data_IF_998526870605
#
_entry.id   IF_998526870605
#
_cell.length_a   1.000
_cell.length_b   1.000
_cell.length_c   1.000
_cell.angle_alpha   90.00
_cell.angle_beta   90.00
_cell.angle_gamma   90.00
#
_symmetry.space_group_name_H-M   'P 1'
#
loop_
_entity.id
_entity.type
_entity.pdbx_description
1 polymer ?
#
# COMPACT_ATOMS: atom_id res chain seq x y z
N UNK A 1 16.70 -10.31 8.10
CA UNK A 1 17.41 -9.41 8.60
C UNK A 1 18.48 -9.06 9.39
N UNK A 2 19.48 -8.41 8.94
CA UNK A 2 20.78 -8.43 9.55
C UNK A 2 20.68 -8.61 10.90
N UNK A 3 21.76 -9.10 12.15
CA UNK A 3 22.10 -8.57 13.10
C UNK A 3 22.21 -6.87 13.55
N UNK A 4 21.52 -6.57 14.61
CA UNK A 4 21.78 -4.76 14.98
C UNK A 4 21.10 -3.95 14.01
N UNK A 5 20.10 -4.44 13.51
CA UNK A 5 19.25 -3.44 12.53
C UNK A 5 17.49 -3.44 12.84
N UNK A 6 17.15 -2.63 13.62
CA UNK A 6 15.60 -2.75 14.61
C UNK A 6 14.79 -2.90 14.26
N UNK A 7 14.29 -4.02 14.41
CA UNK A 7 12.98 -5.25 14.39
C UNK A 7 11.71 -4.06 13.58
N UNK A 8 11.60 -4.77 12.22
CA UNK A 8 10.33 -4.09 11.50
C UNK A 8 9.22 -2.75 11.67
N UNK A 9 9.42 -2.20 12.25
CA UNK A 9 9.68 -1.36 12.81
C UNK A 9 10.00 0.23 12.42
N UNK A 10 9.77 0.27 10.80
CA UNK A 10 9.51 0.86 9.42
C UNK A 10 10.03 2.42 10.63
N UNK A 11 11.30 3.10 9.97
CA UNK A 11 11.95 4.92 10.25
C UNK A 11 11.05 5.22 10.07
N UNK A 12 9.90 5.48 9.21
CA UNK A 12 8.95 6.51 8.73
C UNK A 12 7.53 5.68 9.17
N UNK A 13 6.62 6.91 9.40
CA UNK A 13 5.01 6.37 9.45
C UNK A 13 4.35 7.19 8.18
N UNK A 14 3.71 6.08 7.74
CA UNK A 14 2.60 6.33 6.79
C UNK A 14 1.66 7.04 6.82
N UNK A 15 1.39 7.20 7.90
CA UNK A 15 0.29 8.30 8.43
C UNK A 15 -0.29 9.54 7.69
N UNK A 16 1.05 10.34 7.48
CA UNK A 16 0.43 11.46 7.05
C UNK A 16 0.47 11.54 5.67
N UNK A 17 1.04 10.26 4.58
CA UNK A 17 1.10 10.15 3.63
C UNK A 17 -0.52 9.47 2.68
N UNK A 18 -1.33 9.00 4.05
CA UNK A 18 -2.66 8.19 4.26
C UNK A 18 -3.97 9.35 3.97
N UNK A 19 -3.44 10.58 4.80
CA UNK A 19 -3.98 11.37 5.30
C UNK A 19 -4.20 12.11 3.88
N UNK A 20 -2.59 12.87 3.39
CA UNK A 20 -2.48 13.70 1.82
C UNK A 20 -3.49 12.31 1.32
N UNK A 21 -3.05 11.16 1.08
CA UNK A 21 -3.73 10.54 -0.01
C UNK A 21 -5.88 10.46 -0.30
N UNK A 22 -6.22 9.96 0.94
CA UNK A 22 -7.80 10.39 1.52
C UNK A 22 -8.33 12.01 0.72
N UNK A 23 -7.28 13.07 1.50
CA UNK A 23 -7.93 14.47 0.75
C UNK A 23 -7.40 14.56 -1.02
N UNK A 24 -6.39 13.96 -1.89
CA UNK A 24 -6.07 14.31 -3.05
C UNK A 24 -6.84 13.30 -3.84
N UNK A 25 -6.92 12.22 -3.60
CA UNK A 25 -7.41 11.19 -4.46
C UNK A 25 -9.50 10.84 -4.66
N UNK A 26 -9.60 11.08 -5.64
CA UNK A 26 -10.98 10.86 -5.60
C UNK A 26 -11.35 9.50 -6.25
N UNK A 27 -11.63 8.68 -5.04
CA UNK A 27 -11.90 6.56 -5.26
C UNK A 27 -13.22 6.43 -5.85
N UNK A 28 -13.98 7.45 -5.57
CA UNK A 28 -15.03 6.86 -6.57
C UNK A 28 -14.72 7.30 -7.93
N UNK A 29 -14.53 8.35 -8.33
CA UNK A 29 -14.21 8.37 -9.48
C UNK A 29 -13.31 7.28 -10.54
N UNK A 30 -12.25 7.14 -9.35
CA UNK A 30 -11.17 6.16 -9.93
C UNK A 30 -12.11 4.97 -10.04
N UNK A 31 -12.70 4.20 -9.53
CA UNK A 31 -13.50 3.24 -9.33
C UNK A 31 -14.52 2.68 -10.67
N UNK A 32 -15.14 4.63 -11.14
CA UNK A 32 -16.01 4.34 -11.83
C UNK A 32 -16.09 3.62 -13.38
N UNK A 33 -14.51 3.44 -13.39
CA UNK A 33 -14.31 2.10 -15.06
C UNK A 33 -13.49 3.58 -16.33
N UNK A 34 -13.76 4.65 -16.22
CA UNK A 34 -12.87 5.52 -16.81
C UNK A 34 -11.83 5.68 -17.23
N UNK A 35 -10.75 5.60 -15.98
CA UNK A 35 -9.63 5.10 -16.20
C UNK A 35 -9.15 3.67 -15.43
N UNK A 36 -8.57 3.06 -16.27
CA UNK A 36 -8.38 1.24 -15.81
C UNK A 36 -6.86 1.64 -14.98
N UNK A 37 -6.39 1.42 -13.35
CA UNK A 37 -5.63 1.30 -12.63
C UNK A 37 -5.17 -0.25 -12.16
N UNK A 38 -3.71 -0.40 -12.40
CA UNK A 38 -3.44 -1.69 -12.02
C UNK A 38 -2.15 -1.03 -11.07
N UNK A 39 -2.15 -1.57 -9.60
CA UNK A 39 -1.08 -1.30 -8.59
C UNK A 39 -0.78 -2.54 -8.21
N UNK A 40 0.75 -2.45 -8.00
CA UNK A 40 1.56 -3.54 -8.19
C UNK A 40 1.89 -4.03 -6.32
N UNK A 41 1.92 -4.84 -5.37
CA UNK A 41 2.75 -5.09 -4.36
C UNK A 41 3.16 -6.39 -4.20
N UNK A 42 3.99 -6.34 -3.27
CA UNK A 42 4.85 -7.58 -2.98
C UNK A 42 4.63 -7.80 -1.80
N UNK A 43 4.10 -9.17 -1.25
CA UNK A 43 3.76 -9.93 -0.15
C UNK A 43 5.26 -10.27 0.60
N UNK A 44 5.35 -9.22 1.69
CA UNK A 44 6.51 -9.06 2.37
C UNK A 44 6.94 -10.66 3.11
N UNK A 45 6.17 -11.72 3.36
CA UNK A 45 5.90 -12.98 4.44
C UNK A 45 6.80 -14.08 3.16
N UNK A 46 5.84 -14.17 2.23
CA UNK A 46 6.21 -15.35 0.42
C UNK A 46 6.92 -14.61 -0.24
N UNK A 47 6.70 -13.32 -0.22
CA UNK A 47 7.30 -12.82 -1.49
C UNK A 47 6.63 -12.48 -2.80
N UNK A 48 5.82 -12.80 -2.91
CA UNK A 48 4.72 -13.21 -4.43
C UNK A 48 4.38 -11.46 -4.55
N UNK A 49 4.27 -11.23 -5.90
CA UNK A 49 3.54 -10.19 -6.08
C UNK A 49 1.59 -10.01 -5.82
N UNK A 50 1.52 -9.38 -5.48
CA UNK A 50 -0.26 -9.24 -5.17
C UNK A 50 -0.55 -8.22 -6.37
N UNK A 51 -1.51 -8.19 -7.39
CA UNK A 51 -2.13 -7.15 -7.87
C UNK A 51 -3.33 -6.68 -7.92
N UNK A 52 -3.37 -5.55 -7.91
CA UNK A 52 -4.51 -4.82 -7.43
C UNK A 52 -5.13 -4.03 -8.87
N UNK A 53 -6.14 -4.56 -9.39
CA UNK A 53 -6.88 -4.08 -10.76
C UNK A 53 -8.45 -3.17 -10.65
N UNK A 54 -8.49 -1.67 -10.88
CA UNK A 54 -9.90 -1.52 -10.47
C UNK A 54 -10.55 -2.05 -11.88
N UNK A 55 -10.36 -2.60 -12.73
CA UNK A 55 -11.33 -3.69 -13.85
C UNK A 55 -11.99 -4.72 -12.80
N UNK A 56 -11.31 -5.19 -11.91
CA UNK A 56 -11.65 -6.46 -10.94
C UNK A 56 -11.85 -6.15 -9.69
N UNK A 57 -11.76 -5.28 -8.96
CA UNK A 57 -12.16 -5.17 -7.47
C UNK A 57 -11.64 -3.35 -7.15
N UNK A 58 -12.81 -2.89 -6.48
CA UNK A 58 -12.64 -1.65 -5.89
C UNK A 58 -11.08 -1.22 -5.61
N UNK A 59 -10.09 -0.29 -5.96
CA UNK A 59 -9.06 0.35 -5.56
C UNK A 59 -9.37 0.75 -4.19
N UNK A 60 -8.67 0.66 -3.10
CA UNK A 60 -8.56 1.30 -1.46
C UNK A 60 -7.73 2.39 -1.45
N UNK A 61 -7.53 3.14 -0.51
CA UNK A 61 -6.30 4.05 -0.36
C UNK A 61 -4.64 3.10 0.61
N UNK A 62 -5.09 1.79 0.68
CA UNK A 62 -4.26 0.42 1.51
C UNK A 62 -3.61 -0.07 -0.02
N UNK A 63 -4.12 -0.45 -1.12
CA UNK A 63 -3.16 -0.66 -1.91
C UNK A 63 -2.71 0.23 -2.49
N UNK A 64 -2.57 1.51 -2.62
CA UNK A 64 -1.72 2.36 -2.56
C UNK A 64 -0.77 2.29 -1.42
N UNK A 65 -1.22 2.85 -0.08
CA UNK A 65 -0.19 2.24 1.07
C UNK A 65 0.73 0.94 0.95
N UNK A 66 0.15 -0.25 0.23
CA UNK A 66 0.88 -1.01 0.26
C UNK A 66 2.40 -1.65 -1.13
N UNK A 67 1.96 -0.52 -2.00
CA UNK A 67 2.82 -0.27 -3.11
C UNK A 67 4.05 0.19 -2.78
N UNK A 68 3.67 1.41 -1.77
CA UNK A 68 4.60 2.47 -1.33
C UNK A 68 5.64 1.55 0.09
N UNK A 69 5.20 0.77 0.08
CA UNK A 69 6.13 -0.07 1.48
C UNK A 69 7.44 -0.88 1.01
N UNK A 70 8.58 0.21 1.66
CA UNK A 70 10.20 -0.15 1.23
C UNK A 70 10.58 -0.45 2.96
N UNK A 71 10.85 -1.96 3.30
CA UNK A 71 11.15 -1.99 4.59
C UNK A 71 12.86 -1.65 4.08
N UNK A 72 13.72 -1.28 5.02
CA UNK A 72 13.31 -1.01 6.86
C UNK A 72 12.74 0.60 7.03
N UNK A 73 12.44 1.44 5.44
CA UNK A 73 11.99 2.84 5.67
C UNK A 73 10.72 3.22 6.37
N UNK A 74 10.05 2.62 5.42
CA UNK A 74 8.33 2.42 5.57
C UNK A 74 7.44 1.64 6.20
N UNK A 75 6.93 2.19 7.18
CA UNK A 75 5.89 0.96 8.28
C UNK A 75 5.00 -0.06 7.16
N UNK A 76 4.99 -1.22 7.78
CA UNK A 76 3.71 -1.72 6.72
C UNK A 76 2.26 -1.56 7.30
N UNK A 77 1.35 -1.27 6.31
CA UNK A 77 0.51 -0.83 6.83
C UNK A 77 -0.54 -1.97 7.66
N UNK A 78 -0.94 -1.33 8.82
CA UNK A 78 -1.27 -2.77 10.04
C UNK A 78 -2.65 -2.95 9.93
N UNK A 79 -2.79 -2.78 8.37
CA UNK A 79 -4.43 -3.29 8.01
C UNK A 79 -4.36 -4.81 6.97
N UNK A 80 -2.90 -5.15 6.74
CA UNK A 80 -2.77 -6.16 5.84
C UNK A 80 -2.67 -7.63 6.45
N UNK A 81 -2.73 -7.37 7.90
CA UNK A 81 -3.04 -8.97 8.55
C UNK A 81 -4.57 -9.12 9.16
N UNK A 82 -5.47 -9.25 8.51
CA UNK A 82 -6.52 -9.85 8.41
C UNK A 82 -7.32 -10.25 6.90
#
# INVERSE_FOLDING_TARGET
MFPGMPSDAGLYDLAPLRERLKRLVDFKRLNNGEIRLVIIAVDANSGEEIRFDSAKSPITIDHLLASCGFIPFFRRPGSMVD
#
